data_IF_055232556083
#
_entry.id   IF_055232556083
#
_cell.length_a   1.000
_cell.length_b   1.000
_cell.length_c   1.000
_cell.angle_alpha   90.00
_cell.angle_beta   90.00
_cell.angle_gamma   90.00
#
_symmetry.space_group_name_H-M   'P 1'
#
loop_
_entity.id
_entity.type
_entity.pdbx_description
1 polymer ?
#
# COMPACT_ATOMS: atom_id res chain seq x y z
N UNK A 1 -9.28 -21.01 -9.94
CA UNK A 1 -8.05 -21.45 -10.48
C UNK A 1 -6.74 -21.57 -9.75
N UNK A 2 -5.96 -22.70 -9.43
CA UNK A 2 -4.84 -22.46 -8.55
C UNK A 2 -3.81 -21.79 -9.19
N UNK A 3 -3.59 -20.86 -8.49
CA UNK A 3 -1.47 -20.63 -9.25
C UNK A 3 -1.07 -21.65 -8.82
N UNK A 4 -0.04 -21.94 -10.00
CA UNK A 4 0.88 -23.23 -9.91
C UNK A 4 1.85 -22.78 -9.46
N UNK A 5 2.39 -23.53 -8.36
CA UNK A 5 3.60 -22.56 -7.71
C UNK A 5 4.76 -22.16 -8.36
N UNK A 6 4.89 -22.57 -9.94
CA UNK A 6 5.91 -21.66 -10.88
C UNK A 6 5.64 -20.67 -11.25
N UNK A 7 4.16 -20.01 -10.63
CA UNK A 7 3.73 -18.78 -10.79
C UNK A 7 3.90 -17.70 -9.84
N UNK A 8 4.64 -18.16 -9.00
CA UNK A 8 5.03 -17.40 -7.39
C UNK A 8 6.37 -17.60 -7.77
N UNK A 9 7.09 -16.80 -7.61
CA UNK A 9 8.74 -16.34 -7.60
C UNK A 9 9.22 -16.25 -6.40
N UNK A 10 9.72 -17.81 -5.93
CA UNK A 10 10.70 -17.28 -5.22
C UNK A 10 11.82 -16.64 -5.16
N UNK A 11 12.02 -15.54 -4.05
CA UNK A 11 13.50 -15.24 -4.58
C UNK A 11 14.24 -15.16 -2.96
N UNK A 12 15.37 -15.42 -3.13
CA UNK A 12 16.72 -16.12 -2.26
C UNK A 12 17.29 -14.69 -1.79
N UNK A 13 17.82 -13.83 -0.59
CA UNK A 13 18.22 -13.03 -0.40
C UNK A 13 19.53 -13.55 0.44
N UNK A 14 20.61 -13.43 0.35
CA UNK A 14 21.79 -13.80 1.77
C UNK A 14 22.43 -12.70 1.82
N UNK A 15 22.42 -12.20 3.22
CA UNK A 15 22.28 -10.90 4.07
C UNK A 15 23.12 -11.54 5.15
N UNK A 16 25.14 -11.20 5.32
CA UNK A 16 26.07 -11.40 5.93
C UNK A 16 25.90 -12.07 7.45
N UNK A 17 24.68 -12.88 7.93
CA UNK A 17 24.71 -14.14 8.63
C UNK A 17 22.92 -14.66 8.23
N UNK A 18 22.04 -14.80 7.32
CA UNK A 18 21.09 -15.20 7.33
C UNK A 18 20.22 -15.23 5.56
N UNK A 19 20.32 -16.26 4.84
CA UNK A 19 19.04 -16.37 4.00
C UNK A 19 17.81 -16.23 4.16
N UNK A 20 17.04 -15.20 3.62
CA UNK A 20 15.70 -15.16 3.74
C UNK A 20 14.96 -15.44 2.20
N UNK A 21 13.66 -15.98 2.16
CA UNK A 21 13.08 -16.39 1.23
C UNK A 21 11.92 -15.76 1.48
N UNK A 22 11.82 -15.18 0.43
CA UNK A 22 10.50 -14.24 0.39
C UNK A 22 9.99 -14.43 -1.14
N UNK A 23 8.41 -15.09 -1.11
CA UNK A 23 7.66 -15.46 -2.12
C UNK A 23 6.79 -14.26 -2.57
N UNK A 24 6.87 -13.54 -4.23
CA UNK A 24 6.70 -12.68 -4.44
C UNK A 24 5.11 -12.76 -5.08
N UNK A 25 4.05 -12.18 -4.15
CA UNK A 25 2.42 -12.15 -4.51
C UNK A 25 2.05 -11.29 -5.33
N UNK A 26 1.69 -11.27 -6.85
CA UNK A 26 1.54 -10.19 -7.21
C UNK A 26 -0.22 -10.24 -6.61
N UNK A 27 -0.74 -9.56 -6.47
CA UNK A 27 -2.02 -8.73 -6.56
C UNK A 27 -2.91 -8.76 -7.25
N UNK A 28 -2.49 -8.62 -8.49
CA UNK A 28 -3.89 -8.78 -9.34
C UNK A 28 -4.05 -10.46 -9.77
N UNK A 29 -3.11 -11.12 -9.45
CA UNK A 29 -2.83 -12.56 -9.68
C UNK A 29 -4.13 -13.46 -8.42
N UNK A 30 -3.81 -12.45 -7.41
CA UNK A 30 -4.55 -12.90 -5.94
C UNK A 30 -6.38 -12.43 -6.61
N UNK A 31 -6.28 -11.53 -7.04
CA UNK A 31 -7.85 -10.40 -7.24
C UNK A 31 -8.21 -11.69 -8.36
N UNK A 32 -7.52 -12.20 -9.38
CA UNK A 32 -8.00 -13.38 -10.41
C UNK A 32 -8.11 -14.85 -9.82
N UNK A 33 -7.46 -14.89 -8.82
CA UNK A 33 -7.95 -16.05 -7.86
C UNK A 33 -9.49 -16.29 -7.21
N UNK A 34 -9.14 -14.96 -6.10
CA UNK A 34 -10.58 -14.65 -5.74
C UNK A 34 -11.95 -14.44 -6.72
N UNK A 35 -11.62 -14.08 -7.91
CA UNK A 35 -13.31 -13.83 -8.62
C UNK A 35 -13.26 -14.59 -9.66
N UNK A 36 -12.30 -16.04 -9.37
CA UNK A 36 -11.90 -17.62 -10.31
C UNK A 36 -13.09 -18.58 -9.31
N UNK A 37 -12.96 -18.45 -7.74
CA UNK A 37 -13.38 -19.17 -7.02
C UNK A 37 -14.67 -18.39 -6.84
N UNK A 38 -15.02 -17.03 -7.47
CA UNK A 38 -16.29 -16.51 -6.28
C UNK A 38 -17.06 -15.23 -7.60
N UNK A 39 -16.97 -16.49 -8.68
CA UNK A 39 -17.37 -15.60 -10.48
C UNK A 39 -18.60 -14.62 -9.93
N UNK A 40 -19.54 -15.38 -9.07
CA UNK A 40 -21.15 -13.74 -9.44
C UNK A 40 -20.86 -12.94 -8.00
N UNK A 41 -19.57 -12.95 -7.76
CA UNK A 41 -19.11 -12.03 -6.74
C UNK A 41 -18.14 -11.19 -7.42
N UNK A 42 -17.48 -11.08 -8.67
CA UNK A 42 -16.26 -10.34 -9.44
C UNK A 42 -17.21 -8.96 -10.47
N UNK A 43 -16.86 -7.75 -9.76
CA UNK A 43 -17.36 -6.69 -10.33
C UNK A 43 -16.67 -6.29 -11.60
N UNK A 44 -15.69 -7.17 -12.28
CA UNK A 44 -14.84 -6.71 -12.88
C UNK A 44 -14.29 -4.99 -12.98
N UNK A 45 -13.97 -4.36 -11.86
CA UNK A 45 -13.62 -3.16 -11.29
C UNK A 45 -12.35 -3.09 -10.27
N UNK A 46 -11.55 -2.04 -10.91
CA UNK A 46 -10.66 -1.93 -10.38
C UNK A 46 -10.49 -0.30 -9.50
N UNK A 47 -10.29 -0.01 -8.61
CA UNK A 47 -9.86 1.67 -8.28
C UNK A 47 -7.97 1.62 -8.19
N UNK A 48 -7.74 2.19 -9.03
CA UNK A 48 -5.87 2.66 -8.71
C UNK A 48 -5.98 4.18 -8.43
N UNK A 49 -5.66 4.50 -7.18
CA UNK A 49 -5.13 5.84 -6.84
C UNK A 49 -4.04 5.97 -6.89
N UNK A 50 -3.23 6.79 -7.32
CA UNK A 50 -2.01 7.03 -7.72
C UNK A 50 -1.36 6.18 -9.08
N UNK A 51 -1.78 6.77 -10.05
CA UNK A 51 -2.03 5.64 -11.02
C UNK A 51 -0.74 5.75 -11.88
N UNK A 52 -0.08 7.16 -11.90
CA UNK A 52 1.10 7.78 -12.46
C UNK A 52 0.47 7.84 -14.24
N UNK A 53 1.10 6.94 -15.39
CA UNK A 53 0.84 6.58 -16.32
C UNK A 53 0.02 5.56 -16.55
N UNK A 54 -0.44 4.27 -15.47
CA UNK A 54 -1.18 3.36 -15.14
C UNK A 54 0.05 2.51 -16.22
N UNK A 55 0.71 2.63 -15.95
CA UNK A 55 1.23 0.95 -17.01
C UNK A 55 3.18 1.32 -16.49
N UNK A 56 3.41 2.16 -15.84
CA UNK A 56 5.40 2.28 -15.86
C UNK A 56 4.89 1.57 -14.01
N UNK A 57 6.65 1.60 -13.38
CA UNK A 57 6.73 0.78 -12.21
C UNK A 57 6.20 -0.65 -11.65
N UNK A 58 5.69 -1.14 -12.85
CA UNK A 58 5.09 -2.07 -12.18
C UNK A 58 3.54 -2.36 -11.83
N UNK A 59 2.47 -1.47 -12.19
CA UNK A 59 1.50 -0.92 -11.86
C UNK A 59 0.25 -2.08 -11.89
N UNK A 60 0.00 -2.86 -10.18
CA UNK A 60 -0.30 -4.02 -10.21
C UNK A 60 -2.06 -3.83 -11.04
N UNK A 61 -2.47 -2.67 -11.06
CA UNK A 61 -3.92 -2.81 -11.86
C UNK A 61 -3.66 -3.16 -13.39
N UNK A 62 -2.60 -2.33 -13.77
CA UNK A 62 -2.51 -2.71 -15.14
C UNK A 62 -2.60 -4.29 -15.95
N UNK A 63 -2.14 -5.15 -15.17
CA UNK A 63 -2.52 -6.38 -15.99
C UNK A 63 -3.88 -7.18 -15.89
N UNK A 64 -4.69 -6.54 -14.79
CA UNK A 64 -6.00 -6.30 -15.15
C UNK A 64 -7.04 -5.57 -15.62
N UNK A 65 -6.70 -4.54 -16.29
CA UNK A 65 -6.95 -3.75 -17.67
C UNK A 65 -7.09 -4.17 -18.32
N UNK A 66 -5.32 -4.69 -19.17
CA UNK A 66 -5.10 -5.85 -20.36
C UNK A 66 -6.28 -6.68 -20.32
N UNK A 67 -6.96 -7.29 -19.18
CA UNK A 67 -7.80 -8.84 -19.24
C UNK A 67 -9.18 -8.15 -19.44
N UNK A 68 -9.60 -6.79 -19.56
CA UNK A 68 -10.91 -6.63 -19.32
C UNK A 68 -12.01 -5.70 -18.42
N UNK A 69 -10.56 -6.03 -17.25
CA UNK A 69 -11.20 -4.98 -15.94
C UNK A 69 -11.93 -3.95 -16.38
N UNK A 70 -12.92 -2.91 -15.84
CA UNK A 70 -12.82 -1.06 -16.04
C UNK A 70 -12.61 -0.84 -14.81
N UNK A 71 -12.59 0.06 -14.42
CA UNK A 71 -12.42 1.16 -13.09
C UNK A 71 -12.21 2.39 -13.41
N UNK A 72 -11.88 3.02 -12.22
CA UNK A 72 -11.20 4.10 -12.09
C UNK A 72 -10.01 4.29 -11.76
N UNK A 73 -8.70 5.29 -12.47
CA UNK A 73 -7.93 5.52 -12.39
C UNK A 73 -7.06 7.17 -12.09
N UNK A 74 -7.11 7.54 -11.15
CA UNK A 74 -6.73 8.49 -10.35
C UNK A 74 -5.10 8.55 -10.28
N UNK A 75 -4.85 10.12 -10.96
CA UNK A 75 -3.81 10.73 -10.91
C UNK A 75 -3.66 11.95 -10.24
N UNK A 76 -2.55 12.41 -9.28
CA UNK A 76 -3.03 14.00 -8.28
C UNK A 76 -2.42 15.05 -9.63
N UNK A 77 -1.16 14.39 -10.05
CA UNK A 77 -0.54 15.47 -10.69
C UNK A 77 -1.21 15.42 -12.40
N UNK A 78 -1.00 16.13 -13.26
CA UNK A 78 -1.24 15.97 -14.47
C UNK A 78 -0.58 15.13 -15.41
N UNK A 79 -0.98 14.22 -15.86
CA UNK A 79 -0.34 13.20 -16.59
C UNK A 79 -1.61 12.76 -17.89
N UNK A 80 -0.84 13.26 -19.11
CA UNK A 80 -1.32 12.74 -20.08
C UNK A 80 -1.39 11.34 -20.57
N UNK A 81 -0.37 10.95 -20.24
CA UNK A 81 -0.14 9.26 -20.50
C UNK A 81 -1.36 8.73 -20.18
N UNK A 82 -1.56 8.91 -18.86
CA UNK A 82 -2.30 7.66 -18.10
C UNK A 82 -3.75 7.48 -18.61
N UNK A 83 -4.15 8.64 -19.99
CA UNK A 83 -5.57 8.47 -20.68
C UNK A 83 -5.33 7.56 -21.77
N UNK A 84 -3.92 7.82 -22.37
CA UNK A 84 -3.44 7.18 -23.61
C UNK A 84 -3.24 6.28 -23.51
N UNK A 85 -2.65 5.31 -21.86
CA UNK A 85 -2.37 3.87 -21.74
C UNK A 85 -3.49 3.18 -21.41
N UNK A 86 -4.57 3.53 -20.80
CA UNK A 86 -5.50 3.06 -20.23
C UNK A 86 -6.69 4.16 -21.32
N UNK A 87 -7.17 3.77 -22.30
CA UNK A 87 -7.84 4.02 -23.19
C UNK A 87 -9.18 3.78 -23.60
N UNK A 88 -9.21 2.42 -22.93
CA UNK A 88 -10.54 1.96 -22.79
C UNK A 88 -11.50 2.21 -22.49
N UNK A 89 -12.80 1.88 -23.09
CA UNK A 89 -14.09 2.95 -22.41
C UNK A 89 -14.85 2.56 -21.20
N UNK A 90 -14.58 1.53 -21.15
CA UNK A 90 -14.83 0.97 -19.49
C UNK A 90 -13.50 1.28 -18.15
N UNK A 91 -12.61 2.19 -18.43
CA UNK A 91 -11.88 2.43 -17.60
C UNK A 91 -12.14 4.13 -17.24
N UNK A 92 -12.50 4.65 -16.39
CA UNK A 92 -12.09 6.51 -15.80
C UNK A 92 -11.06 6.54 -15.77
N UNK A 93 -10.62 7.22 -16.05
CA UNK A 93 -9.11 8.25 -15.79
C UNK A 93 -9.00 9.53 -15.81
N UNK A 94 -9.29 10.10 -14.03
CA UNK A 94 -8.83 11.12 -13.99
C UNK A 94 -7.07 11.92 -13.42
N UNK A 95 -7.08 12.71 -13.96
CA UNK A 95 -5.69 13.41 -13.75
C UNK A 95 -5.45 14.68 -13.21
N UNK A 96 -4.69 15.45 -12.83
CA UNK A 96 -5.04 16.54 -11.78
C UNK A 96 -5.73 16.45 -10.90
N UNK A 97 -6.06 15.61 -10.03
CA UNK A 97 -6.94 15.37 -9.43
C UNK A 97 -6.60 14.61 -8.07
N UNK A 98 -6.40 15.41 -6.54
CA UNK A 98 -5.76 15.41 -5.67
C UNK A 98 -6.77 14.27 -5.40
N UNK A 99 -6.78 13.72 -5.06
CA UNK A 99 -7.38 12.54 -3.75
C UNK A 99 -6.98 12.93 -2.09
N UNK A 100 -8.28 12.92 -1.06
CA UNK A 100 -8.01 13.12 0.05
C UNK A 100 -9.01 12.89 0.61
N UNK A 101 -9.04 12.47 2.06
CA UNK A 101 -9.93 12.33 3.14
C UNK A 101 -11.41 12.52 2.95
N UNK A 102 -11.29 13.85 2.55
CA UNK A 102 -12.31 14.82 2.43
C UNK A 102 -13.35 14.51 1.16
N UNK A 103 -12.54 14.18 0.04
CA UNK A 103 -13.31 14.09 -1.48
C UNK A 103 -13.21 12.28 -1.48
N UNK A 104 -12.27 11.34 -1.05
CA UNK A 104 -12.70 10.22 -1.61
C UNK A 104 -13.85 9.40 -1.97
N UNK A 105 -14.68 9.48 -0.40
CA UNK A 105 -15.62 8.45 -0.93
C UNK A 105 -16.59 9.47 -1.96
N UNK A 106 -17.19 11.21 -1.83
CA UNK A 106 -17.58 11.57 -3.02
C UNK A 106 -17.30 12.02 -4.19
N UNK A 107 -15.73 10.78 -4.57
CA UNK A 107 -15.18 10.98 -6.18
C UNK A 107 -15.57 9.77 -6.28
N UNK A 108 -15.53 8.77 -5.62
CA UNK A 108 -15.84 7.26 -5.92
C UNK A 108 -17.28 6.88 -6.24
N UNK A 109 -18.18 7.86 -5.61
CA UNK A 109 -19.77 7.79 -5.38
C UNK A 109 -19.79 8.65 -7.00
N UNK A 110 -19.49 9.71 -7.63
CA UNK A 110 -19.50 10.42 -8.67
C UNK A 110 -19.23 9.48 -9.80
N UNK A 111 -18.41 8.54 -9.76
CA UNK A 111 -17.98 7.69 -10.71
C UNK A 111 -18.73 6.58 -10.98
N UNK A 112 -19.46 6.73 -9.96
CA UNK A 112 -20.45 4.92 -9.74
C UNK A 112 -19.36 4.07 -9.51
N UNK A 113 -18.51 3.93 -8.85
CA UNK A 113 -17.65 3.12 -8.21
C UNK A 113 -18.62 1.70 -7.31
N UNK A 114 -18.66 0.68 -8.02
CA UNK A 114 -19.46 -0.37 -7.15
C UNK A 114 -18.83 -0.81 -5.78
N UNK A 115 -19.90 -0.89 -4.70
CA UNK A 115 -19.51 -0.68 -3.27
C UNK A 115 -18.56 -1.90 -2.83
N UNK A 116 -18.59 -3.02 -3.74
CA UNK A 116 -18.03 -4.22 -3.85
C UNK A 116 -16.86 -4.62 -5.02
N UNK A 117 -16.09 -3.80 -5.34
CA UNK A 117 -14.96 -3.75 -6.17
C UNK A 117 -13.74 -5.12 -5.97
N UNK A 118 -13.08 -5.06 -7.01
CA UNK A 118 -12.21 -6.41 -7.21
C UNK A 118 -11.39 -5.68 -6.49
N UNK A 119 -10.19 -4.71 -6.74
CA UNK A 119 -9.16 -4.47 -6.27
C UNK A 119 -8.92 -3.19 -6.03
N UNK A 120 -8.56 -2.33 -5.07
CA UNK A 120 -8.14 -1.12 -4.80
C UNK A 120 -6.43 -1.15 -4.86
N UNK A 121 -5.85 -0.24 -5.20
CA UNK A 121 -4.87 0.27 -5.33
C UNK A 121 -4.47 2.11 -4.76
N UNK A 122 -3.28 2.02 -3.75
CA UNK A 122 -3.58 3.28 -3.27
C UNK A 122 -2.05 3.44 -2.72
N UNK A 123 -1.14 4.43 -3.77
CA UNK A 123 0.06 4.90 -3.43
C UNK A 123 0.06 6.51 -3.87
N UNK A 124 0.01 7.05 -3.00
CA UNK A 124 0.03 8.64 -3.24
C UNK A 124 1.38 8.99 -2.57
N UNK A 125 2.09 8.39 -1.96
CA UNK A 125 3.41 8.80 -1.48
C UNK A 125 3.09 9.96 -0.60
N UNK A 126 2.48 9.63 0.61
CA UNK A 126 2.13 10.82 1.54
C UNK A 126 0.87 10.14 2.63
N UNK A 127 -0.01 10.74 2.17
CA UNK A 127 -1.75 10.80 3.42
C UNK A 127 -2.20 9.57 3.33
N UNK A 128 -2.02 8.37 2.79
CA UNK A 128 -2.37 7.23 2.22
C UNK A 128 -3.39 6.56 2.95
N UNK A 129 -2.80 6.19 4.25
CA UNK A 129 -3.66 5.95 5.47
C UNK A 129 -5.05 6.09 5.50
N UNK A 130 -4.93 8.10 5.89
CA UNK A 130 -6.34 8.82 6.20
C UNK A 130 -7.19 8.85 4.69
N UNK A 131 -6.61 8.40 3.65
CA UNK A 131 -7.72 8.11 2.21
C UNK A 131 -8.06 6.70 1.97
N UNK A 132 -7.47 6.08 2.40
CA UNK A 132 -7.78 4.30 2.55
C UNK A 132 -8.56 4.38 3.67
N UNK A 133 -8.82 4.81 5.09
CA UNK A 133 -9.89 4.91 6.19
C UNK A 133 -10.91 5.75 5.71
N UNK A 134 -10.81 6.47 4.74
CA UNK A 134 -12.08 8.14 4.39
C UNK A 134 -12.80 6.40 3.76
N UNK A 135 -12.10 5.78 2.44
CA UNK A 135 -12.91 5.29 1.57
C UNK A 135 -13.54 3.54 2.12
N UNK A 136 -12.57 3.36 3.00
CA UNK A 136 -13.84 2.34 4.16
C UNK A 136 -14.59 2.88 4.67
N UNK A 137 -14.43 4.40 5.34
CA UNK A 137 -15.62 4.71 6.17
C UNK A 137 -16.93 5.02 5.22
N UNK A 138 -16.52 5.39 4.19
CA UNK A 138 -17.42 5.82 2.92
C UNK A 138 -18.64 4.04 2.79
N UNK A 139 -18.22 3.00 3.56
CA UNK A 139 -18.69 2.15 2.92
C UNK A 139 -18.48 0.98 2.07
N UNK A 140 -17.05 1.84 1.14
CA UNK A 140 -16.75 0.21 0.59
C UNK A 140 -15.64 -0.43 0.70
N UNK A 141 -16.10 -1.39 -0.15
CA UNK A 141 -15.70 -2.63 0.62
C UNK A 141 -14.74 -3.83 -0.33
N UNK A 142 -13.66 -2.99 -1.10
CA UNK A 142 -12.53 -3.89 -1.77
C UNK A 142 -12.78 -5.28 -1.72
N UNK A 143 -12.22 -6.07 -2.39
CA UNK A 143 -11.82 -7.36 -2.08
C UNK A 143 -10.76 -7.77 -1.46
N UNK A 144 -9.55 -7.01 -2.15
CA UNK A 144 -7.74 -6.85 -2.11
C UNK A 144 -7.64 -5.26 -2.32
N UNK A 145 -6.74 -5.09 -1.12
CA UNK A 145 -6.56 -3.66 -1.14
C UNK A 145 -5.21 -3.80 -1.48
N UNK A 146 -4.32 -3.29 -2.07
CA UNK A 146 -2.77 -2.77 -1.96
C UNK A 146 -2.65 -1.75 -1.73
N UNK A 147 -1.82 -1.40 -0.84
CA UNK A 147 -1.26 -0.20 -0.18
C UNK A 147 0.03 -0.01 -0.05
N UNK A 148 0.96 0.88 0.05
CA UNK A 148 1.64 1.35 0.08
C UNK A 148 1.91 1.92 1.92
N UNK A 149 3.02 1.35 1.91
CA UNK A 149 3.57 1.23 3.15
C UNK A 149 5.12 1.88 3.49
N UNK A 150 5.42 3.03 4.64
CA UNK A 150 6.53 3.19 5.25
C UNK A 150 6.97 2.38 6.01
N UNK A 151 7.76 1.03 4.94
CA UNK A 151 8.42 -0.36 5.63
C UNK A 151 9.56 0.10 6.65
N UNK A 152 10.05 0.66 6.63
CA UNK A 152 10.80 1.11 7.58
C UNK A 152 10.71 1.47 8.97
N UNK A 153 9.39 1.56 9.48
CA UNK A 153 8.89 1.76 10.35
C UNK A 153 8.13 0.36 10.77
N UNK A 154 9.10 -0.41 11.89
CA UNK A 154 9.02 -1.51 12.27
C UNK A 154 7.68 -1.70 13.42
N UNK A 155 7.03 -2.73 13.61
CA UNK A 155 5.82 -3.26 14.62
C UNK A 155 6.54 -3.02 15.82
N UNK A 156 5.90 -2.74 16.86
CA UNK A 156 4.34 -2.66 16.70
C UNK A 156 4.03 -0.87 16.32
N UNK A 157 4.85 -0.09 16.12
CA UNK A 157 5.29 1.37 15.80
C UNK A 157 3.99 1.28 15.01
N UNK A 158 2.79 2.04 15.65
CA UNK A 158 1.57 2.58 14.72
C UNK A 158 2.16 4.38 13.79
N UNK A 159 2.32 4.50 12.78
CA UNK A 159 2.23 5.50 12.19
C UNK A 159 1.56 5.89 10.46
N UNK A 160 1.61 7.41 10.43
CA UNK A 160 0.86 7.92 9.33
C UNK A 160 0.94 8.96 9.54
N UNK A 161 1.10 9.28 7.98
CA UNK A 161 1.22 10.78 7.51
C UNK A 161 -0.43 11.35 7.60
N UNK A 162 -0.70 12.65 8.28
CA UNK A 162 -1.87 12.82 8.41
C UNK A 162 -2.47 13.61 6.78
N UNK A 163 -3.33 14.10 6.51
CA UNK A 163 -3.75 14.98 5.22
C UNK A 163 -4.16 16.42 5.89
N UNK A 164 -3.01 17.32 5.10
CA UNK A 164 -2.95 18.90 5.24
C UNK A 164 -2.98 19.23 3.79
N UNK A 165 -3.85 20.55 3.45
CA UNK A 165 -3.70 21.10 1.70
C UNK A 165 -2.73 21.59 1.45
N UNK A 166 -1.47 21.66 2.36
CA UNK A 166 0.39 22.08 2.31
C UNK A 166 1.11 20.74 1.64
N UNK A 167 0.62 19.83 1.64
CA UNK A 167 1.16 18.63 1.52
C UNK A 167 1.94 18.45 0.20
N UNK A 168 3.40 17.59 0.47
CA UNK A 168 4.31 18.03 -1.16
C UNK A 168 4.81 16.73 -0.78
N UNK A 169 4.79 15.61 -2.37
CA UNK A 169 5.34 14.32 -2.43
C UNK A 169 6.74 14.61 -2.01
N UNK A 170 7.33 15.66 -2.86
CA UNK A 170 8.87 15.94 -2.76
C UNK A 170 9.52 17.08 -1.93
N UNK A 171 10.38 17.04 -0.87
CA UNK A 171 11.00 18.00 -0.22
C UNK A 171 11.46 18.75 -1.23
N UNK A 172 11.80 19.97 -0.58
CA UNK A 172 12.77 21.21 -1.33
C UNK A 172 13.32 21.05 -2.09
N UNK A 173 14.83 19.77 -1.90
CA UNK A 173 15.26 20.00 -2.65
C UNK A 173 15.11 18.64 -4.03
N UNK A 174 13.61 18.34 -4.16
CA UNK A 174 12.74 17.70 -5.35
C UNK A 174 13.18 16.65 -4.67
N UNK A 175 13.42 15.35 -3.71
CA UNK A 175 14.17 13.89 -3.15
C UNK A 175 12.86 13.60 -2.46
N UNK A 176 12.71 12.63 -2.90
CA UNK A 176 11.85 11.50 -1.73
C UNK A 176 12.06 11.35 -0.26
N UNK A 177 11.26 11.98 0.40
CA UNK A 177 11.30 12.28 1.78
C UNK A 177 11.14 10.71 2.35
N UNK A 178 11.73 10.38 3.28
CA UNK A 178 11.44 9.27 4.63
C UNK A 178 9.81 9.23 4.99
N UNK A 179 9.45 10.86 4.96
CA UNK A 179 8.17 11.20 5.84
C UNK A 179 6.67 11.02 4.67
N UNK A 180 6.42 9.73 4.43
CA UNK A 180 5.16 9.16 3.11
C UNK A 180 4.68 7.89 4.04
N UNK A 181 3.76 7.72 3.47
CA UNK A 181 2.84 6.77 3.84
C UNK A 181 2.18 6.54 5.11
N UNK A 182 1.97 5.32 5.56
CA UNK A 182 1.57 4.68 6.80
C UNK A 182 2.45 3.44 7.27
N UNK A 183 2.66 3.23 8.60
CA UNK A 183 3.33 1.77 8.84
C UNK A 183 2.62 0.45 8.90
N UNK A 184 3.23 -0.67 8.62
CA UNK A 184 2.26 -2.11 8.81
C UNK A 184 1.41 -1.43 9.72
N UNK A 185 1.76 -1.17 10.95
CA UNK A 185 0.85 -1.63 12.13
C UNK A 185 -0.12 -0.50 12.49
N UNK A 186 0.20 0.79 11.67
CA UNK A 186 -1.17 1.26 11.60
C UNK A 186 -2.45 0.68 10.18
N UNK A 187 -1.77 0.28 9.24
CA UNK A 187 -2.31 -0.40 8.14
C UNK A 187 -3.47 -1.70 8.59
N UNK A 188 -2.23 -2.32 10.00
CA UNK A 188 -3.30 -3.58 10.60
C UNK A 188 -4.28 -3.11 12.04
N UNK A 189 -4.33 -1.73 11.87
CA UNK A 189 -5.15 -1.02 12.90
C UNK A 189 -6.52 -0.69 11.85
N UNK A 190 -6.22 0.08 10.69
CA UNK A 190 -7.38 -0.16 9.68
C UNK A 190 -7.87 -1.29 9.17
N UNK A 191 -7.03 -2.33 9.19
CA UNK A 191 -7.92 -3.93 8.15
C UNK A 191 -8.49 -4.56 9.59
N UNK A 192 -8.35 -4.30 10.69
CA UNK A 192 -9.05 -4.61 11.90
C UNK A 192 -10.30 -4.25 11.90
N UNK A 193 -10.65 -2.75 11.98
CA UNK A 193 -11.01 -1.83 11.94
C UNK A 193 -12.39 -1.89 10.71
N UNK A 194 -12.05 -2.31 9.65
CA UNK A 194 -13.16 -2.61 8.28
C UNK A 194 -13.36 -4.28 8.17
N UNK A 195 -12.53 -4.84 8.69
CA UNK A 195 -13.03 -6.51 8.70
C UNK A 195 -11.98 -7.14 7.36
N UNK A 196 -10.82 -6.70 7.36
CA UNK A 196 -9.62 -7.51 6.64
C UNK A 196 -8.65 -7.75 7.44
N UNK A 197 -7.65 -8.38 6.99
CA UNK A 197 -6.19 -8.95 7.43
C UNK A 197 -5.26 -8.77 6.11
N UNK A 198 -3.94 -8.62 6.89
CA UNK A 198 -2.95 -8.24 5.67
C UNK A 198 -2.68 -9.64 5.05
N UNK A 199 -2.48 -10.21 4.24
CA UNK A 199 -1.98 -11.24 3.60
C UNK A 199 -0.53 -11.27 3.15
N UNK A 200 -0.21 -10.21 2.85
CA UNK A 200 1.10 -10.06 2.42
C UNK A 200 2.15 -8.47 2.64
N UNK A 201 3.19 -8.98 2.68
CA UNK A 201 4.15 -7.64 3.03
C UNK A 201 5.31 -7.79 1.22
N UNK A 202 5.31 -6.55 0.69
CA UNK A 202 6.15 -6.79 -0.55
C UNK A 202 7.33 -5.72 0.03
N UNK A 203 8.28 -6.11 0.48
CA UNK A 203 9.72 -5.38 0.57
C UNK A 203 10.84 -5.73 -0.33
N UNK A 204 10.61 -6.95 -1.10
CA UNK A 204 11.16 -7.47 -1.71
C UNK A 204 11.64 -7.32 -3.66
N UNK A 205 10.17 -6.75 -3.58
CA UNK A 205 10.32 -6.33 -5.34
C UNK A 205 11.04 -4.66 -5.34
N UNK A 206 11.48 -4.43 -6.25
CA UNK A 206 12.63 -3.33 -6.22
C UNK A 206 11.67 -2.27 -6.10
N UNK A 207 11.97 -1.19 -5.51
CA UNK A 207 11.61 0.25 -5.47
C UNK A 207 10.09 0.22 -4.63
N UNK A 208 9.51 -1.07 -4.37
CA UNK A 208 7.79 -1.00 -3.59
C UNK A 208 8.30 -1.25 -2.32
N UNK A 209 6.92 -1.06 -1.81
CA UNK A 209 7.30 -1.54 -0.58
C UNK A 209 5.46 -1.28 0.17
N UNK A 210 4.96 -2.38 -0.21
CA UNK A 210 3.51 -2.19 -0.20
C UNK A 210 2.89 -3.52 0.18
N UNK A 211 2.12 -3.22 1.43
CA UNK A 211 1.08 -4.65 1.55
C UNK A 211 -0.19 -4.73 1.12
N UNK A 212 -0.74 -6.25 1.28
CA UNK A 212 -1.82 -6.96 0.25
C UNK A 212 -2.44 -7.01 1.44
N UNK A 213 -3.93 -6.45 1.38
CA UNK A 213 -4.66 -6.85 2.80
C UNK A 213 -6.66 -7.57 1.50
N UNK A 214 -6.61 -8.29 2.66
CA UNK A 214 -7.54 -9.38 1.78
C UNK A 214 -8.73 -9.56 2.76
N UNK A 215 -9.89 -8.81 2.25
CA UNK A 215 -11.22 -9.11 2.93
C UNK A 215 -11.60 -10.27 4.12
N UNK A 216 -11.50 -10.32 4.99
CA UNK A 216 -12.18 -11.46 6.04
C UNK A 216 -12.88 -13.08 5.89
N UNK A 217 -13.68 -12.45 4.84
CA UNK A 217 -15.00 -13.00 3.70
C UNK A 217 -14.07 -14.26 2.74
N UNK A 218 -12.87 -13.42 2.45
CA UNK A 218 -12.22 -14.42 1.11
C UNK A 218 -10.78 -14.72 1.94
N UNK A 219 -10.29 -14.95 3.20
CA UNK A 219 -8.75 -15.23 3.55
C UNK A 219 -9.17 -16.86 3.21
N UNK A 220 -10.02 -17.27 3.76
CA UNK A 220 -9.73 -19.32 3.49
C UNK A 220 -9.71 -19.52 1.89
N UNK A 221 -10.32 -18.40 1.13
CA UNK A 221 -10.28 -18.78 -0.19
C UNK A 221 -8.77 -18.48 -0.95
N UNK A 222 -8.10 -17.58 -0.39
CA UNK A 222 -6.73 -17.49 -0.79
C UNK A 222 -6.10 -18.30 0.11
N UNK A 223 -5.98 -18.17 1.57
CA UNK A 223 -5.18 -19.31 2.53
C UNK A 223 -5.42 -20.74 1.57
N UNK A 224 -6.59 -21.26 0.94
CA UNK A 224 -6.34 -22.85 0.68
C UNK A 224 -5.42 -22.84 -0.94
N UNK A 225 -5.13 -21.67 -1.29
CA UNK A 225 -4.55 -21.38 -2.88
C UNK A 225 -3.08 -21.23 -2.69
N UNK A 226 -2.68 -20.21 -1.60
CA UNK A 226 -1.58 -19.23 -1.41
C UNK A 226 -1.73 -19.15 0.33
N UNK A 227 -0.36 -20.17 0.53
CA UNK A 227 0.04 -19.59 2.31
C UNK A 227 0.66 -18.34 2.45
N UNK A 228 -0.58 -17.37 2.35
CA UNK A 228 -0.31 -15.85 2.64
C UNK A 228 -0.53 -15.22 3.74
N UNK A 229 -1.93 -16.16 4.40
CA UNK A 229 -2.93 -15.81 5.58
C UNK A 229 -2.63 -16.12 6.94
N UNK A 230 -1.35 -16.84 7.06
CA UNK A 230 -1.61 -17.43 8.38
C UNK A 230 -0.06 -17.34 9.14
N UNK A 231 0.52 -15.73 9.28
CA UNK A 231 1.42 -15.47 9.65
C UNK A 231 1.23 -13.57 10.71
N UNK A 232 1.85 -13.04 11.29
CA UNK A 232 1.63 -12.16 12.18
C UNK A 232 2.44 -11.29 11.83
N UNK A 233 2.13 -10.14 11.82
CA UNK A 233 2.45 -8.88 11.29
C UNK A 233 4.10 -8.67 11.64
N UNK A 234 4.34 -8.93 12.82
CA UNK A 234 5.87 -9.09 13.16
C UNK A 234 6.94 -10.04 12.34
N UNK A 235 6.06 -11.49 12.31
CA UNK A 235 6.78 -12.58 11.55
C UNK A 235 6.90 -12.04 9.62
N UNK A 236 5.68 -11.32 9.03
CA UNK A 236 5.99 -10.97 7.94
C UNK A 236 6.88 -9.75 7.68
N UNK A 237 6.97 -8.85 8.75
CA UNK A 237 7.87 -7.67 8.66
C UNK A 237 9.02 -8.31 9.11
N UNK A 238 9.78 -9.19 9.85
CA UNK A 238 10.81 -10.00 9.95
C UNK A 238 11.39 -10.86 8.68
N UNK A 239 10.50 -11.19 8.10
CA UNK A 239 11.20 -12.51 6.80
C UNK A 239 11.08 -11.76 5.58
N UNK A 240 10.51 -10.43 5.64
CA UNK A 240 10.56 -9.60 4.30
C UNK A 240 11.26 -8.19 4.50
N UNK A 241 13.05 -8.23 4.63
CA UNK A 241 13.85 -7.05 5.37
C UNK A 241 13.81 -6.45 4.15
N UNK A 242 14.18 -4.62 4.25
CA UNK A 242 13.89 -3.82 2.96
C UNK A 242 15.26 -4.13 2.36
N UNK A 243 14.95 -3.87 1.20
CA UNK A 243 15.98 -3.59 0.08
C UNK A 243 16.94 -1.78 0.08
N UNK A 244 16.11 -0.85 0.84
CA UNK A 244 15.95 0.28 0.25
C UNK A 244 16.23 0.77 2.03
N UNK A 245 16.65 2.27 1.68
CA UNK A 245 15.83 2.96 3.08
C UNK A 245 16.04 4.76 2.35
N UNK A 246 14.94 5.13 2.80
CA UNK A 246 14.63 6.64 2.58
C UNK A 246 15.24 7.53 4.06
N UNK A 247 14.88 6.82 5.09
CA UNK A 247 15.65 7.33 5.79
C UNK A 247 17.11 7.70 5.92
N UNK A 248 17.98 7.02 5.02
CA UNK A 248 19.47 7.25 4.90
C UNK A 248 19.73 8.64 4.16
N UNK A 249 18.75 8.47 3.34
CA UNK A 249 18.83 10.10 2.47
C UNK A 249 18.86 10.91 3.39
N UNK A 250 17.95 11.21 4.42
CA UNK A 250 18.36 11.98 5.82
C UNK A 250 19.12 12.05 6.77
N UNK A 251 19.81 11.03 6.20
CA UNK A 251 21.33 11.13 7.45
C UNK A 251 20.43 10.38 8.93
N UNK A 252 19.79 9.52 8.53
CA UNK A 252 19.20 8.65 9.86
C UNK A 252 19.37 7.49 9.49
N UNK A 253 19.93 6.63 10.11
CA UNK A 253 19.95 4.90 10.49
C UNK A 253 18.92 4.25 10.41
N UNK A 254 18.16 4.11 9.96
CA UNK A 254 16.59 2.95 10.26
C UNK A 254 16.93 1.76 10.49
N UNK A 255 18.14 0.91 10.22
CA UNK A 255 18.54 -0.65 9.90
C UNK A 255 18.52 -0.97 11.69
N UNK A 256 18.61 0.36 12.45
CA UNK A 256 18.88 -0.41 14.26
C UNK A 256 17.51 -0.23 14.69
N UNK A 257 16.47 0.29 14.20
CA UNK A 257 15.11 0.08 14.68
C UNK A 257 14.47 -1.65 14.45
N UNK A 258 15.19 -2.28 13.94
CA UNK A 258 14.29 -4.10 13.23
C UNK A 258 14.92 -4.86 14.57
N UNK A 259 15.82 -4.42 15.04
CA UNK A 259 16.18 -5.63 16.11
C UNK A 259 16.46 -4.78 17.79
N UNK A 260 15.60 -3.64 17.74
CA UNK A 260 15.81 -2.79 18.99
C UNK A 260 14.25 -3.86 19.71
N UNK A 261 14.86 -4.12 20.78
CA UNK A 261 13.50 -4.56 21.34
C UNK A 261 13.18 -3.97 22.51
N UNK A 262 13.74 -2.85 23.01
CA UNK A 262 13.18 -2.09 23.76
C UNK A 262 11.80 -0.75 23.56
N UNK A 263 10.54 -1.36 23.32
CA UNK A 263 9.74 -0.35 22.71
C UNK A 263 9.59 1.29 23.08
N UNK A 264 10.21 1.22 24.36
CA UNK A 264 10.13 3.27 24.23
C UNK A 264 11.47 3.52 23.66
N UNK A 265 12.40 2.79 23.73
CA UNK A 265 13.72 3.25 23.04
C UNK A 265 13.08 3.39 21.53
N UNK A 266 12.80 2.56 21.23
CA UNK A 266 11.97 2.49 19.33
C UNK A 266 11.02 3.52 19.10
N UNK A 267 10.19 3.62 19.65
CA UNK A 267 9.27 4.74 19.81
C UNK A 267 10.05 5.93 19.91
N UNK A 268 10.60 6.66 20.38
CA UNK A 268 11.47 7.50 21.17
C UNK A 268 12.28 8.36 19.36
N UNK A 269 13.20 6.99 19.15
CA UNK A 269 13.81 7.25 17.94
C UNK A 269 13.49 7.29 16.65
N UNK A 270 12.22 6.17 16.71
CA UNK A 270 11.28 6.26 15.29
C UNK A 270 10.37 8.28 15.13
N UNK A 271 9.99 8.48 16.22
CA UNK A 271 9.05 9.74 16.67
C UNK A 271 10.32 10.86 16.18
N UNK A 272 11.38 10.78 16.63
CA UNK A 272 12.86 11.82 16.20
C UNK A 272 12.75 11.93 14.90
N UNK A 273 13.09 10.86 13.99
CA UNK A 273 13.43 10.55 13.31
C UNK A 273 12.37 10.91 11.92
N UNK A 274 10.98 10.53 12.77
CA UNK A 274 9.76 11.04 11.78
C UNK A 274 9.46 12.81 11.64
N UNK A 275 9.88 12.87 12.85
CA UNK A 275 9.16 14.72 12.99
C UNK A 275 11.08 15.43 12.25
N UNK A 276 11.40 14.72 12.51
CA UNK A 276 12.84 15.51 11.84
C UNK A 276 12.77 15.23 10.32
N UNK A 277 11.66 14.42 9.77
CA UNK A 277 11.97 14.15 8.32
C UNK A 277 10.56 15.02 7.72
N UNK A 278 9.78 15.37 8.79
CA UNK A 278 8.46 16.42 8.64
C UNK A 278 9.20 17.89 8.08
N UNK A 279 9.97 18.24 9.22
CA UNK A 279 10.93 19.75 9.08
C UNK A 279 11.21 19.88 8.27
N UNK A 280 12.45 18.68 7.88
CA UNK A 280 13.10 18.73 6.55
C UNK A 280 12.21 18.88 5.48
N UNK A 281 11.34 18.07 5.22
CA UNK A 281 10.29 18.11 3.83
C UNK A 281 9.69 19.06 4.07
N UNK A 282 8.71 19.96 4.80
CA UNK A 282 8.11 21.08 5.08
C UNK A 282 8.51 22.47 5.69
N UNK A 283 9.76 22.28 5.82
CA UNK A 283 10.32 23.61 7.02
C UNK A 283 9.83 24.33 7.49
N UNK A 284 8.66 22.72 8.52
CA UNK A 284 8.05 23.00 9.31
C UNK A 284 7.68 21.85 10.11
N UNK A 285 6.61 21.52 11.69
CA UNK A 285 6.25 20.82 11.50
C UNK A 285 4.94 20.39 10.67
N UNK A 286 4.88 19.56 10.62
CA UNK A 286 3.38 18.50 9.82
C UNK A 286 3.03 17.93 10.71
N UNK A 287 1.71 17.89 10.74
CA UNK A 287 0.83 16.52 10.82
C UNK A 287 0.74 15.01 10.97
N UNK A 288 1.47 13.95 11.84
CA UNK A 288 1.09 12.79 11.73
C UNK A 288 0.75 12.34 12.83
N UNK A 289 0.06 10.86 12.97
CA UNK A 289 0.05 9.83 13.83
C UNK A 289 0.63 9.40 13.97
N UNK A 290 1.34 9.06 15.68
CA UNK A 290 1.87 8.30 16.26
C UNK A 290 1.06 7.21 17.25
N UNK A 291 1.68 6.23 17.05
CA UNK A 291 1.47 5.66 18.73
C UNK A 291 2.20 4.36 18.79
N UNK A 292 2.03 3.63 20.03
CA UNK A 292 2.44 1.73 19.99
C UNK A 292 1.00 0.71 20.20
N UNK A 293 1.38 0.19 18.88
CA UNK A 293 -0.12 -1.06 19.12
C UNK A 293 0.01 -1.16 20.44
N UNK A 294 -1.30 -1.47 21.04
CA UNK A 294 -1.72 -2.95 21.74
C UNK A 294 -1.81 -4.26 21.82
#
# INVERSE_FOLDING_TARGET
>A
MKIQPSEIVERRFDRIDRTFVGYLYESWKVCEIINSEQPNFSSKFVVNIGAGDGVECNDPCYPLYKIGYGGLAIEGEKNELLHKNLSSENITTLTNTFINPFNAGALLQQHKTPVNFDMLKIDIDGYDGPVLDAILSAGYRPKLIQAEINHEIPPPIEFSVMYHSIYKVHDSDGMFSPFYGMSLSFLAKIARKFGYHIAYLDNITPLTHDAILIRNDLSEIVGSNLDMTNQSIEKMYYDHPPTGSHFLSYGINPFEWRDEKDKTKLANSVWIACFASSVKKFNGAYPFYFSIAE
#
